data_IF_616329299529
#
_entry.id   IF_616329299529
#
_cell.length_a   1.000
_cell.length_b   1.000
_cell.length_c   1.000
_cell.angle_alpha   90.00
_cell.angle_beta   90.00
_cell.angle_gamma   90.00
#
_symmetry.space_group_name_H-M   'P 1'
#
loop_
_entity.id
_entity.type
_entity.pdbx_description
1 polymer ?
#
# COMPACT_ATOMS: atom_id res chain seq x y z
N UNK A 1 -7.19 10.37 8.88
CA UNK A 1 -7.57 9.01 10.25
C UNK A 1 -6.44 8.89 10.91
N UNK A 2 -6.24 8.54 11.33
CA UNK A 2 -5.08 7.93 12.83
C UNK A 2 -4.05 6.90 11.61
N UNK A 3 -3.22 7.14 11.96
CA UNK A 3 -1.80 6.77 11.19
C UNK A 3 -1.79 4.73 11.09
N UNK A 4 -2.43 4.21 12.69
CA UNK A 4 -2.52 2.99 12.74
C UNK A 4 -3.93 2.72 12.00
N UNK A 5 -5.10 3.44 12.27
CA UNK A 5 -6.05 2.72 11.04
C UNK A 5 -6.02 3.06 9.68
N UNK A 6 -5.20 3.93 8.55
CA UNK A 6 -4.70 3.92 7.60
C UNK A 6 -3.88 2.58 7.29
N UNK A 7 -2.76 2.40 8.35
CA UNK A 7 -1.72 0.87 8.30
C UNK A 7 -2.87 -0.25 8.09
N UNK A 8 -3.30 -0.57 9.34
CA UNK A 8 -4.61 -1.53 9.53
C UNK A 8 -5.76 -2.09 7.71
N UNK A 9 -6.09 -0.72 7.43
CA UNK A 9 -7.09 -0.71 6.29
C UNK A 9 -6.38 -0.78 5.04
N UNK A 10 -5.15 -0.17 5.06
CA UNK A 10 -4.16 -1.06 3.91
C UNK A 10 -3.45 -2.27 3.87
N UNK A 11 -3.14 -3.15 4.98
CA UNK A 11 -3.04 -4.56 4.83
C UNK A 11 -4.05 -5.35 4.46
N UNK A 12 -5.36 -4.84 4.96
CA UNK A 12 -7.04 -5.20 4.32
C UNK A 12 -6.94 -4.92 2.74
N UNK A 13 -6.57 -4.23 2.44
CA UNK A 13 -7.30 -3.50 0.98
C UNK A 13 -5.77 -4.42 0.41
N UNK A 14 -4.64 -4.49 0.28
CA UNK A 14 -3.63 -5.35 0.18
C UNK A 14 -3.71 -7.24 0.00
N UNK A 15 -4.28 -7.45 0.85
CA UNK A 15 -4.77 -9.00 0.56
C UNK A 15 -5.97 -9.09 0.30
N UNK A 16 -6.93 -8.26 0.27
CA UNK A 16 -7.94 -8.53 -0.84
C UNK A 16 -7.88 -8.18 -1.91
N UNK A 17 -6.45 -7.15 -2.23
CA UNK A 17 -6.80 -7.17 -3.85
C UNK A 17 -5.74 -8.45 -4.48
N UNK A 18 -4.66 -9.30 -3.77
CA UNK A 18 -3.99 -10.39 -4.05
C UNK A 18 -5.15 -11.45 -4.09
N UNK A 19 -6.20 -11.76 -3.33
CA UNK A 19 -7.11 -12.49 -3.35
C UNK A 19 -7.35 -12.43 -4.35
N UNK A 20 -7.96 -11.12 -4.76
CA UNK A 20 -9.31 -11.12 -6.54
C UNK A 20 -7.79 -11.48 -7.49
N UNK A 21 -6.64 -10.54 -7.75
CA UNK A 21 -5.94 -11.19 -8.35
C UNK A 21 -5.69 -12.62 -8.80
N UNK A 22 -5.69 -13.35 -7.50
CA UNK A 22 -5.33 -14.85 -7.62
C UNK A 22 -6.67 -15.40 -8.14
N UNK A 23 -7.63 -15.07 -7.74
CA UNK A 23 -8.86 -15.39 -8.58
C UNK A 23 -9.32 -15.41 -10.11
N UNK A 24 -8.37 -14.11 -10.50
CA UNK A 24 -8.45 -14.02 -11.96
C UNK A 24 -7.52 -14.91 -12.54
N UNK A 25 -6.66 -15.65 -11.76
CA UNK A 25 -5.80 -16.53 -12.30
C UNK A 25 -4.35 -15.61 -12.82
N UNK A 26 -4.20 -14.56 -12.24
CA UNK A 26 -3.04 -13.91 -12.19
C UNK A 26 -2.06 -14.06 -11.28
N UNK A 27 -1.21 -14.53 -11.92
CA UNK A 27 0.47 -14.78 -11.01
C UNK A 27 1.01 -13.61 -10.00
N UNK A 28 1.46 -13.98 -9.19
CA UNK A 28 2.44 -13.00 -8.48
C UNK A 28 3.50 -12.18 -9.26
N UNK A 29 4.06 -12.62 -10.28
CA UNK A 29 4.98 -12.58 -11.24
C UNK A 29 4.84 -11.22 -11.88
N UNK A 30 3.05 -10.69 -12.77
CA UNK A 30 2.88 -9.67 -13.10
C UNK A 30 2.49 -8.23 -11.84
N UNK A 31 2.04 -9.03 -11.03
CA UNK A 31 1.50 -7.47 -10.12
C UNK A 31 2.32 -7.20 -8.89
N UNK A 32 3.27 -8.40 -8.36
CA UNK A 32 4.03 -8.22 -7.29
C UNK A 32 4.76 -6.41 -7.30
N UNK A 33 5.26 -6.35 -8.20
CA UNK A 33 6.48 -5.12 -8.51
C UNK A 33 5.70 -4.20 -8.45
N UNK A 34 4.28 -3.88 -8.78
CA UNK A 34 3.33 -3.09 -8.49
C UNK A 34 3.04 -2.61 -6.69
N UNK A 35 2.23 -3.91 -6.33
CA UNK A 35 2.32 -3.84 -4.88
C UNK A 35 3.20 -3.80 -4.01
N UNK A 36 4.76 -3.87 -4.66
CA UNK A 36 6.08 -3.63 -3.83
C UNK A 36 6.19 -1.97 -3.71
N UNK A 37 5.85 -1.26 -4.75
CA UNK A 37 5.73 0.10 -4.93
C UNK A 37 4.74 0.89 -4.18
N UNK A 38 3.74 0.27 -4.41
CA UNK A 38 2.37 0.55 -3.35
C UNK A 38 2.64 0.32 -1.91
N UNK A 39 3.65 -0.13 -1.32
CA UNK A 39 3.66 -0.60 0.32
C UNK A 39 4.83 0.61 0.38
N UNK A 40 5.60 0.95 -0.71
CA UNK A 40 6.91 2.28 -0.08
C UNK A 40 6.09 3.36 -0.64
N UNK A 41 5.52 3.88 -1.20
CA UNK A 41 4.90 4.68 -0.92
C UNK A 41 4.04 5.07 0.56
N UNK A 42 3.01 3.85 0.89
CA UNK A 42 2.74 4.07 2.18
C UNK A 42 3.85 4.06 3.30
N UNK A 43 4.52 3.77 3.03
CA UNK A 43 5.75 3.78 4.23
C UNK A 43 6.28 5.07 3.70
N UNK A 44 6.66 5.58 3.09
CA UNK A 44 6.74 7.04 2.30
C UNK A 44 6.25 7.90 3.43
N UNK A 45 5.05 8.16 3.40
CA UNK A 45 3.85 8.72 4.05
C UNK A 45 3.96 8.58 5.93
N UNK A 46 4.57 7.43 6.28
CA UNK A 46 4.81 7.29 7.39
C UNK A 46 6.08 7.89 7.82
N UNK A 47 7.23 8.01 7.07
CA UNK A 47 8.69 8.63 7.11
C UNK A 47 8.81 9.75 6.78
N UNK A 48 8.28 10.26 5.79
CA UNK A 48 8.49 11.59 4.76
C UNK A 48 7.83 12.59 6.44
N UNK A 49 8.07 13.79 6.24
CA UNK A 49 7.24 14.79 7.23
C UNK A 49 6.80 15.41 5.88
N UNK A 50 5.41 15.42 6.13
CA UNK A 50 4.25 16.41 5.85
C UNK A 50 4.45 17.84 5.84
N UNK A 51 4.69 18.11 6.91
CA UNK A 51 4.62 19.96 7.82
C UNK A 51 5.92 19.76 7.06
N UNK A 52 5.69 20.70 5.53
CA UNK A 52 7.03 21.68 5.30
C UNK A 52 6.31 22.87 5.56
N UNK A 53 7.70 24.06 5.73
CA UNK A 53 7.55 25.40 6.06
C UNK A 53 6.85 25.81 5.26
N UNK A 54 5.37 26.50 5.04
CA UNK A 54 4.83 26.90 4.30
C UNK A 54 5.81 28.48 4.37
N UNK A 55 5.79 28.78 2.85
CA UNK A 55 6.66 30.57 2.72
C UNK A 55 5.43 31.20 3.08
#
# INVERSE_FOLDING_TARGET
>A
MNKITLLGLSVIFFYALIQILQFYGIGPEVYSMYMYFYIFIIISIFVLPNDYPKL
#
